data_IF_028773369119
#
_entry.id   IF_028773369119
#
_cell.length_a   1.000
_cell.length_b   1.000
_cell.length_c   1.000
_cell.angle_alpha   90.00
_cell.angle_beta   90.00
_cell.angle_gamma   90.00
#
_symmetry.space_group_name_H-M   'P 1'
#
loop_
_entity.id
_entity.type
_entity.pdbx_description
1 polymer ?
#
# COMPACT_ATOMS: atom_id res chain seq x y z
N UNK A 1 3.24 17.81 -4.29
CA UNK A 1 2.96 18.57 -5.69
C UNK A 1 4.09 19.64 -5.77
N UNK A 2 4.33 20.38 -6.22
CA UNK A 2 5.18 21.52 -6.88
C UNK A 2 4.68 23.10 -5.95
N UNK A 3 3.54 23.10 -5.79
CA UNK A 3 3.11 24.17 -4.48
C UNK A 3 3.10 23.86 -3.59
N UNK A 4 3.21 22.54 -2.89
CA UNK A 4 3.35 22.07 -1.45
C UNK A 4 1.75 22.20 -1.01
N UNK A 5 0.95 23.01 -1.96
CA UNK A 5 -0.84 22.99 -1.44
C UNK A 5 -1.81 21.55 -0.99
N UNK A 6 -2.16 21.82 0.15
CA UNK A 6 -2.97 20.41 0.53
C UNK A 6 -4.18 20.21 -0.39
N UNK A 7 -4.19 18.96 -1.30
CA UNK A 7 -5.40 18.50 -1.56
C UNK A 7 -6.31 18.49 -1.13
N UNK A 8 -6.73 17.32 -0.15
CA UNK A 8 -7.77 17.18 0.68
C UNK A 8 -6.95 16.44 2.23
N UNK A 9 -7.85 16.62 2.83
CA UNK A 9 -7.84 16.14 4.16
C UNK A 9 -8.69 15.06 5.05
N UNK A 10 -8.12 14.42 5.41
CA UNK A 10 -9.64 13.58 6.22
C UNK A 10 -9.06 13.29 7.70
N UNK A 11 -9.99 12.80 8.36
CA UNK A 11 -10.28 12.57 9.88
C UNK A 11 -9.82 11.35 9.74
N UNK A 12 -9.00 10.30 10.46
CA UNK A 12 -8.70 8.66 10.83
C UNK A 12 -8.74 9.06 12.44
N UNK A 13 -8.81 7.36 12.34
CA UNK A 13 -9.17 6.82 14.13
C UNK A 13 -7.65 6.57 14.35
N UNK A 14 -7.16 7.41 14.88
CA UNK A 14 -5.07 7.18 15.51
C UNK A 14 -5.23 8.18 16.05
N UNK A 15 -5.34 7.64 17.71
CA UNK A 15 -5.16 8.44 19.22
C UNK A 15 -3.93 7.58 20.05
N UNK A 16 -3.29 6.51 19.55
CA UNK A 16 -2.41 5.84 20.06
C UNK A 16 -0.74 6.35 19.75
N UNK A 17 -0.44 5.83 18.34
CA UNK A 17 0.83 6.49 18.04
C UNK A 17 1.05 7.90 17.04
N UNK A 18 0.64 7.90 15.91
CA UNK A 18 -0.03 8.52 14.83
C UNK A 18 1.70 8.58 14.11
N UNK A 19 2.27 7.74 13.79
CA UNK A 19 3.35 7.50 13.23
C UNK A 19 3.75 6.17 12.01
N UNK A 20 2.12 5.34 12.13
CA UNK A 20 2.11 4.80 10.96
C UNK A 20 1.96 5.52 9.46
N UNK A 21 2.50 5.12 8.39
CA UNK A 21 2.48 5.34 6.94
C UNK A 21 1.31 4.78 6.07
N UNK A 22 1.39 5.53 4.94
CA UNK A 22 0.29 4.91 4.20
C UNK A 22 1.58 4.22 2.89
N UNK A 23 0.58 3.64 2.15
CA UNK A 23 1.10 3.25 0.11
C UNK A 23 0.07 3.98 -0.41
N UNK A 24 0.84 3.72 -1.19
CA UNK A 24 0.26 4.79 -2.43
C UNK A 24 0.19 3.87 -4.24
N UNK A 25 -0.89 3.35 -4.44
CA UNK A 25 -1.26 2.98 -6.20
C UNK A 25 -2.24 3.06 -7.08
N UNK A 26 -1.99 2.93 -8.23
CA UNK A 26 -2.93 3.50 -9.08
C UNK A 26 -3.51 1.89 -8.99
N UNK A 27 -4.66 1.46 -8.62
CA UNK A 27 -4.93 0.06 -9.05
C UNK A 27 -5.71 0.14 -10.28
N UNK A 28 -6.61 1.07 -10.65
CA UNK A 28 -7.05 0.88 -11.97
C UNK A 28 -6.58 0.89 -13.04
N UNK A 29 -4.81 1.74 -13.11
CA UNK A 29 -4.27 2.11 -14.13
C UNK A 29 -4.18 3.05 -14.94
N UNK A 30 -5.28 4.13 -14.16
CA UNK A 30 -5.70 5.68 -14.80
C UNK A 30 -5.15 6.72 -14.76
N UNK A 31 -3.76 6.61 -13.99
CA UNK A 31 -2.85 7.57 -14.09
C UNK A 31 -3.17 8.36 -12.57
N UNK A 32 -4.08 7.81 -11.67
CA UNK A 32 -4.38 8.71 -10.45
C UNK A 32 -4.43 7.50 -9.40
N UNK A 33 -3.00 8.25 -8.84
CA UNK A 33 -3.02 7.03 -7.37
C UNK A 33 -4.23 6.97 -6.57
N UNK A 34 -4.21 6.07 -5.94
CA UNK A 34 -5.25 5.56 -4.66
C UNK A 34 -4.14 5.60 -3.12
N UNK A 35 -4.50 6.25 -2.24
CA UNK A 35 -3.81 6.39 -1.03
C UNK A 35 -4.60 5.48 0.29
N UNK A 36 -4.02 3.95 0.27
CA UNK A 36 -3.77 2.87 1.00
C UNK A 36 -3.19 3.15 2.67
N UNK A 37 -4.13 3.43 4.19
CA UNK A 37 -4.21 3.71 5.09
C UNK A 37 -4.48 2.78 5.89
N UNK A 38 -4.32 2.29 6.88
CA UNK A 38 -4.67 1.59 8.10
C UNK A 38 -4.35 2.66 9.37
N UNK A 39 -5.42 2.90 9.79
CA UNK A 39 -5.78 3.86 11.43
C UNK A 39 -5.99 2.91 12.39
N UNK A 40 -5.91 3.14 13.46
CA UNK A 40 -6.45 1.90 14.51
C UNK A 40 -7.70 1.18 14.23
N UNK A 41 -8.53 1.34 13.50
CA UNK A 41 -9.59 0.81 13.13
C UNK A 41 -10.12 0.00 11.81
N UNK A 42 -9.72 0.89 10.70
CA UNK A 42 -9.94 0.33 9.43
C UNK A 42 -8.68 0.67 8.51
N UNK A 43 -8.81 -0.36 7.55
CA UNK A 43 -7.86 0.05 6.65
C UNK A 43 -9.36 0.74 5.40
N UNK A 44 -8.36 1.76 4.85
CA UNK A 44 -9.30 2.46 4.07
C UNK A 44 -8.49 2.16 2.21
N UNK A 45 -8.89 2.47 1.46
CA UNK A 45 -8.25 2.84 0.16
C UNK A 45 -8.83 4.13 -0.15
N UNK A 46 -8.61 5.19 -0.54
CA UNK A 46 -8.96 6.38 -0.78
C UNK A 46 -8.34 6.60 -1.92
N UNK A 47 -9.69 7.73 -2.83
CA UNK A 47 -9.13 8.33 -3.92
C UNK A 47 -8.10 9.42 -4.01
N UNK A 48 -7.34 9.26 -4.56
CA UNK A 48 -6.43 10.35 -4.07
C UNK A 48 -6.27 11.39 -4.79
N UNK A 49 -7.10 11.80 -5.50
CA UNK A 49 -7.96 13.34 -6.67
C UNK A 49 -8.43 14.10 -5.31
N UNK A 50 -9.23 13.58 -4.23
CA UNK A 50 -10.78 14.19 -3.38
C UNK A 50 -10.37 13.57 -2.13
N UNK A 51 -9.85 12.39 -1.58
CA UNK A 51 -10.27 11.44 -0.44
C UNK A 51 -10.84 10.95 -0.36
N UNK A 52 -12.27 10.96 -1.39
CA UNK A 52 -13.62 9.48 -0.83
C UNK A 52 -12.66 8.30 -0.67
N UNK A 53 -13.59 8.02 -0.28
CA UNK A 53 -13.56 6.15 0.58
C UNK A 53 -14.24 5.37 -0.73
N UNK A 54 -13.33 5.08 -0.91
CA UNK A 54 -13.61 4.15 -2.09
C UNK A 54 -13.73 2.26 -1.51
N UNK A 55 -13.39 1.83 -0.86
CA UNK A 55 -13.35 1.23 0.41
C UNK A 55 -12.70 1.00 1.72
N UNK A 56 -13.09 0.11 2.33
CA UNK A 56 -12.81 -0.41 3.72
C UNK A 56 -13.20 -1.55 4.24
N UNK A 57 -12.56 -1.68 5.06
CA UNK A 57 -12.03 -3.32 5.94
C UNK A 57 -12.05 -2.97 7.50
N UNK A 58 -12.82 -3.39 8.49
CA UNK A 58 -12.06 -3.43 9.33
C UNK A 58 -10.72 -4.58 10.08
N UNK A 59 -10.48 -3.21 10.24
CA UNK A 59 -8.25 -4.13 10.58
C UNK A 59 -7.39 -3.43 11.65
N UNK A 60 -7.58 -3.52 12.92
CA UNK A 60 -7.20 -3.03 14.17
C UNK A 60 -5.84 -2.99 13.79
N UNK A 61 -5.53 -1.92 14.43
CA UNK A 61 -4.00 -1.79 14.57
C UNK A 61 -2.88 -0.49 15.57
N UNK A 62 -2.17 -1.12 15.98
CA UNK A 62 -1.58 0.07 17.30
C UNK A 62 -1.04 1.65 16.48
N UNK A 63 -1.21 1.22 14.90
CA UNK A 63 -0.38 2.00 14.39
C UNK A 63 0.83 2.86 14.77
N UNK A 64 1.96 1.93 14.86
CA UNK A 64 3.21 1.82 14.93
C UNK A 64 3.94 2.14 13.92
N UNK A 65 4.80 1.48 13.52
CA UNK A 65 5.68 1.28 12.44
C UNK A 65 5.26 0.70 10.98
N UNK A 66 4.30 -0.37 11.07
CA UNK A 66 3.12 -0.85 10.34
C UNK A 66 2.39 -0.22 9.33
N UNK A 67 2.38 -0.25 7.89
CA UNK A 67 2.06 0.68 6.95
C UNK A 67 1.71 -0.47 5.92
N UNK A 68 0.27 -0.88 5.44
CA UNK A 68 -0.04 -1.44 3.68
C UNK A 68 0.91 -1.77 3.04
N UNK A 69 1.02 -2.83 2.28
CA UNK A 69 2.22 -2.88 1.27
C UNK A 69 1.17 -3.48 0.02
N UNK A 70 1.29 -2.76 -0.78
CA UNK A 70 0.71 -3.55 -2.31
C UNK A 70 1.54 -4.20 -3.34
N UNK A 71 1.49 -5.16 -3.32
CA UNK A 71 2.34 -6.69 -4.11
C UNK A 71 1.69 -7.61 -4.36
N UNK A 72 1.88 -8.20 -5.40
CA UNK A 72 1.19 -9.83 -6.09
C UNK A 72 1.68 -10.77 -5.76
N UNK A 73 0.86 -11.37 -4.47
CA UNK A 73 1.40 -12.01 -3.70
C UNK A 73 1.15 -13.57 -3.92
N UNK A 74 0.42 -14.37 -4.93
CA UNK A 74 -0.31 -15.24 -5.15
C UNK A 74 0.60 -15.02 -6.93
N UNK A 75 0.71 -14.43 -7.37
CA UNK A 75 1.50 -14.35 -8.76
C UNK A 75 0.36 -14.43 -9.87
N UNK A 76 -1.07 -13.82 -9.59
CA UNK A 76 -2.23 -13.85 -10.60
C UNK A 76 -2.27 -12.97 -11.49
N UNK A 77 -1.12 -12.08 -11.36
CA UNK A 77 -1.01 -10.65 -11.93
C UNK A 77 -2.05 -9.82 -12.05
N UNK A 78 -2.40 -9.50 -10.78
CA UNK A 78 -3.13 -8.56 -9.69
C UNK A 78 -2.49 -8.14 -8.30
N UNK A 79 -3.01 -6.92 -8.30
CA UNK A 79 -2.27 -6.60 -7.13
C UNK A 79 -3.31 -6.93 -5.83
N UNK A 80 -2.52 -7.21 -4.69
CA UNK A 80 -2.88 -7.08 -3.23
C UNK A 80 -2.79 -6.49 -2.47
N UNK A 81 -3.21 -6.13 -1.45
CA UNK A 81 -2.86 -5.36 -0.19
C UNK A 81 -2.47 -6.03 0.58
N UNK A 82 -1.32 -5.77 0.95
CA UNK A 82 -0.66 -6.83 2.87
C UNK A 82 -1.22 -5.87 4.07
N UNK A 83 -1.37 -6.44 5.31
CA UNK A 83 -1.86 -5.76 5.83
C UNK A 83 -2.02 -6.36 7.29
N UNK A 84 -1.34 -6.09 8.32
CA UNK A 84 -0.89 -6.32 9.68
C UNK A 84 -2.19 -5.69 10.94
N UNK A 85 -3.04 -6.31 10.97
CA UNK A 85 -3.43 -6.49 12.70
C UNK A 85 -3.05 -6.66 13.80
N UNK A 86 -3.13 -6.45 14.77
CA UNK A 86 -3.44 -6.73 16.29
C UNK A 86 -3.99 -6.14 17.15
N UNK A 87 -3.97 -7.03 18.12
CA UNK A 87 -4.76 -6.62 19.46
C UNK A 87 -4.66 -5.64 19.98
N UNK A 88 -3.78 -4.21 19.95
CA UNK A 88 -3.88 -3.26 20.86
C UNK A 88 -4.54 -2.55 21.16
N UNK A 89 -5.83 -2.49 20.40
CA UNK A 89 -6.97 -1.82 20.44
C UNK A 89 -8.10 -2.40 20.10
N UNK A 90 -8.03 -4.19 19.94
CA UNK A 90 -9.32 -5.19 20.44
C UNK A 90 -9.97 -5.14 21.36
N UNK A 91 -9.52 -4.33 22.70
CA UNK A 91 -9.97 -4.86 24.28
C UNK A 91 -10.73 -3.56 23.83
N UNK A 92 -10.82 -2.49 23.09
CA UNK A 92 -11.59 -1.51 22.78
C UNK A 92 -12.85 -0.86 21.85
N UNK A 93 -12.57 -1.49 20.76
CA UNK A 93 -13.41 -1.42 19.64
C UNK A 93 -13.28 -2.77 18.61
N UNK A 94 -14.79 -2.92 18.56
CA UNK A 94 -15.30 -4.43 17.67
C UNK A 94 -15.98 -3.42 16.60
N UNK A 95 -15.94 -4.40 15.82
CA UNK A 95 -16.19 -3.91 14.10
C UNK A 95 -17.28 -3.55 13.73
N UNK A 96 -17.67 -2.66 12.98
CA UNK A 96 -19.20 -2.80 12.74
C UNK A 96 -20.24 -3.66 12.57
N UNK A 97 -19.74 -4.98 12.14
CA UNK A 97 -20.61 -6.19 12.28
C UNK A 97 -20.75 -6.97 13.54
N UNK A 98 -19.83 -6.50 14.87
CA UNK A 98 -19.77 -6.75 16.05
C UNK A 98 -18.86 -7.78 15.98
N UNK A 99 -18.02 -8.21 15.12
CA UNK A 99 -17.08 -8.87 14.99
C UNK A 99 -15.88 -8.77 16.26
N UNK A 100 -14.99 -9.39 16.44
CA UNK A 100 -13.54 -9.28 17.14
C UNK A 100 -12.36 -8.40 15.93
N UNK A 101 -11.85 -7.91 16.04
CA UNK A 101 -10.53 -7.61 15.31
C UNK A 101 -9.57 -8.27 14.49
N UNK A 102 -9.48 -8.56 13.67
CA UNK A 102 -8.66 -9.76 13.17
C UNK A 102 -6.94 -9.22 13.64
N UNK A 103 -6.32 -10.67 14.05
CA UNK A 103 -5.28 -10.02 14.73
C UNK A 103 -3.83 -11.22 13.83
N UNK A 104 -2.71 -10.47 13.54
CA UNK A 104 -1.77 -11.30 11.58
C UNK A 104 -1.89 -10.50 10.84
N UNK A 105 -1.36 -10.88 9.94
CA UNK A 105 -1.32 -10.55 8.52
C UNK A 105 -2.71 -11.20 7.59
N UNK A 106 -3.13 -10.19 6.97
CA UNK A 106 -4.39 -9.85 6.25
C UNK A 106 -3.82 -9.62 5.01
N UNK A 107 -4.60 -10.40 3.42
CA UNK A 107 -4.05 -10.36 2.40
C UNK A 107 -5.11 -9.80 1.99
N UNK A 108 -5.70 -8.43 1.09
CA UNK A 108 -7.06 -8.83 0.22
C UNK A 108 -6.60 -8.22 -1.21
N UNK A 109 -7.72 -8.66 -1.74
CA UNK A 109 -7.17 -9.12 -3.86
C UNK A 109 -8.92 -8.80 -3.90
N UNK A 110 -8.64 -8.16 -5.18
CA UNK A 110 -9.94 -8.05 -5.95
C UNK A 110 -10.47 -9.24 -6.58
N UNK A 111 -11.32 -9.61 -5.97
CA UNK A 111 -12.22 -11.15 -6.54
C UNK A 111 -12.53 -11.25 -8.49
N UNK A 112 -12.16 -9.64 -8.80
CA UNK A 112 -12.72 -9.50 -10.36
C UNK A 112 -11.67 -9.37 -11.01
N UNK A 113 -10.33 -9.45 -10.44
CA UNK A 113 -9.00 -9.01 -10.57
C UNK A 113 -8.92 -7.92 -11.95
N UNK A 114 -9.40 -6.75 -11.07
CA UNK A 114 -9.26 -5.80 -11.97
C UNK A 114 -8.39 -4.65 -11.52
N UNK A 115 -7.67 -4.82 -10.29
CA UNK A 115 -6.37 -3.85 -9.88
C UNK A 115 -5.23 -4.82 -10.71
N UNK A 116 -4.61 -3.52 -11.71
CA UNK A 116 -3.81 -3.72 -12.24
C UNK A 116 -2.51 -4.66 -11.69
N UNK A 117 -1.61 -5.33 -12.98
CA UNK A 117 -0.60 -6.01 -12.09
C UNK A 117 0.77 -5.62 -11.82
N UNK A 118 1.27 -5.52 -10.72
CA UNK A 118 2.20 -5.35 -9.90
C UNK A 118 3.22 -6.33 -9.80
N UNK A 119 4.75 -6.29 -9.13
CA UNK A 119 5.52 -7.11 -8.35
C UNK A 119 5.43 -7.80 -7.55
N UNK A 120 5.85 -8.89 -7.67
CA UNK A 120 5.72 -9.90 -6.70
C UNK A 120 6.78 -9.79 -5.42
N UNK A 121 7.82 -8.71 -5.14
CA UNK A 121 8.27 -8.04 -4.48
C UNK A 121 8.69 -7.27 -3.44
N UNK A 122 8.67 -7.56 -2.39
CA UNK A 122 8.54 -6.20 -1.01
C UNK A 122 9.41 -6.92 -0.05
N UNK A 123 10.80 -6.62 -0.04
CA UNK A 123 11.66 -7.05 0.71
C UNK A 123 12.58 -6.29 1.73
N UNK A 124 11.90 -5.15 1.60
CA UNK A 124 12.27 -3.95 2.74
C UNK A 124 11.90 -2.74 3.14
N UNK A 125 11.51 -2.62 4.04
CA UNK A 125 10.95 -1.29 4.69
C UNK A 125 10.65 0.07 4.14
N UNK A 126 12.34 0.11 3.26
CA UNK A 126 12.49 1.08 2.43
C UNK A 126 12.60 0.81 1.09
N UNK A 127 10.99 0.11 1.05
CA UNK A 127 11.45 -0.69 -0.97
C UNK A 127 11.42 0.61 -1.67
N UNK A 128 11.41 0.18 -3.15
CA UNK A 128 11.28 1.13 -3.79
C UNK A 128 12.10 -0.10 -5.11
N UNK A 129 11.00 0.26 -6.46
CA UNK A 129 11.22 -0.64 -7.55
C UNK A 129 12.90 -0.92 -8.46
N UNK A 130 13.74 0.45 -7.61
CA UNK A 130 15.33 0.04 -8.78
C UNK A 130 16.05 -0.31 -7.25
N UNK A 131 15.87 -0.87 -6.34
CA UNK A 131 16.79 -1.07 -5.11
C UNK A 131 16.60 -2.71 -4.58
N UNK A 132 15.60 -3.45 -4.86
CA UNK A 132 15.88 -4.93 -5.53
C UNK A 132 15.66 -5.20 -6.81
N UNK A 133 16.22 -6.39 -7.32
CA UNK A 133 15.92 -6.78 -8.60
C UNK A 133 15.45 -8.24 -9.06
N UNK A 134 14.20 -7.99 -9.92
CA UNK A 134 13.51 -9.12 -10.20
C UNK A 134 13.72 -10.98 -9.50
N UNK A 135 15.18 -11.07 -9.28
CA UNK A 135 15.64 -12.13 -8.56
C UNK A 135 16.02 -12.25 -7.18
N UNK A 136 15.48 -11.18 -6.80
CA UNK A 136 15.91 -10.65 -5.08
C UNK A 136 16.66 -9.90 -4.91
N UNK A 137 17.74 -10.15 -5.72
CA UNK A 137 18.96 -9.38 -5.42
C UNK A 137 19.35 -8.14 -5.19
N UNK A 138 19.73 -7.75 -4.10
CA UNK A 138 20.10 -6.11 -4.22
C UNK A 138 21.40 -5.74 -5.03
N UNK A 139 20.97 -4.58 -5.80
CA UNK A 139 22.09 -3.91 -6.79
C UNK A 139 23.26 -3.93 -6.58
N UNK A 140 24.44 -3.73 -6.81
CA UNK A 140 25.64 -3.07 -6.78
C UNK A 140 25.51 -1.64 -6.49
N UNK A 141 24.78 -1.27 -7.33
CA UNK A 141 24.99 0.42 -8.32
C UNK A 141 23.01 0.68 -8.50
N UNK A 142 22.60 1.07 -7.42
CA UNK A 142 21.01 1.33 -7.70
C UNK A 142 20.99 2.55 -8.51
N UNK A 143 20.07 2.59 -9.55
CA UNK A 143 19.91 3.28 -10.39
C UNK A 143 19.18 4.76 -9.72
N UNK A 144 18.89 6.12 -9.72
CA UNK A 144 18.83 6.87 -9.33
C UNK A 144 17.02 6.95 -9.48
N UNK A 145 16.17 6.25 -8.57
CA UNK A 145 14.82 5.87 -9.37
C UNK A 145 13.82 7.88 -9.16
N UNK A 146 14.05 8.23 -8.16
CA UNK A 146 13.81 10.12 -8.13
C UNK A 146 14.07 10.56 -9.47
N UNK A 147 14.61 10.01 -10.67
CA UNK A 147 14.93 10.95 -11.73
C UNK A 147 13.72 10.27 -12.64
N UNK A 148 13.13 9.84 -12.46
CA UNK A 148 12.78 8.82 -13.34
C UNK A 148 11.40 8.53 -12.93
N UNK A 149 11.18 8.19 -11.82
CA UNK A 149 10.12 6.96 -10.84
C UNK A 149 10.15 8.07 -9.94
N UNK A 150 8.52 7.94 -9.02
CA UNK A 150 8.21 8.17 -7.91
C UNK A 150 7.67 7.10 -7.36
N UNK A 151 8.07 6.27 -6.54
CA UNK A 151 8.18 5.19 -6.25
C UNK A 151 8.77 4.85 -4.85
N UNK A 152 9.42 5.49 -4.27
CA UNK A 152 9.77 5.65 -2.67
C UNK A 152 8.41 4.63 -1.65
N UNK A 153 8.93 3.50 -0.91
CA UNK A 153 7.83 2.69 -0.15
C UNK A 153 6.42 2.48 -0.96
N UNK A 154 6.70 2.53 -2.45
CA UNK A 154 5.48 2.34 -3.38
C UNK A 154 5.79 1.22 -3.94
N UNK A 155 5.24 0.26 -4.16
CA UNK A 155 5.13 -0.95 -5.93
C UNK A 155 5.21 -0.19 -7.15
N UNK A 156 5.54 -0.95 -8.28
CA UNK A 156 5.15 -0.07 -9.34
C UNK A 156 4.32 -1.11 -10.13
N UNK A 157 3.31 -0.27 -10.66
CA UNK A 157 2.36 -0.75 -11.75
C UNK A 157 3.33 -1.34 -13.25
N UNK A 158 2.75 -2.55 -13.42
CA UNK A 158 3.41 -3.18 -14.42
C UNK A 158 2.20 -3.25 -15.23
N UNK A 159 1.61 -2.35 -16.68
CA UNK A 159 0.89 -2.61 -17.38
C UNK A 159 1.07 -2.97 -18.95
N UNK A 160 0.46 -3.27 -20.02
CA UNK A 160 0.64 -3.46 -21.32
C UNK A 160 1.88 -4.01 -21.86
N UNK A 161 2.69 -4.84 -21.12
CA UNK A 161 4.16 -4.79 -21.50
C UNK A 161 5.48 -3.72 -21.19
N UNK A 162 4.80 -2.74 -20.44
CA UNK A 162 5.48 -1.56 -20.65
C UNK A 162 5.84 -1.50 -18.86
N UNK A 163 6.93 -2.29 -19.00
CA UNK A 163 7.14 -2.64 -17.59
C UNK A 163 8.13 -1.46 -16.90
N UNK A 164 7.87 -0.94 -15.76
CA UNK A 164 8.70 -0.26 -15.25
C UNK A 164 9.69 -1.45 -14.45
N UNK A 165 10.38 -1.71 -15.55
CA UNK A 165 11.84 -2.36 -14.99
C UNK A 165 12.71 -1.63 -14.48
N UNK A 166 13.69 -1.91 -13.64
CA UNK A 166 14.82 -1.20 -13.79
C UNK A 166 15.62 -2.01 -14.72
N UNK A 167 16.31 -0.94 -15.28
CA UNK A 167 16.90 -1.17 -16.60
C UNK A 167 17.97 -2.78 -16.04
N UNK A 168 18.00 -3.55 -17.59
CA UNK A 168 19.06 -4.95 -17.06
C UNK A 168 20.13 -4.48 -16.86
N UNK A 169 20.55 -5.27 -15.83
CA UNK A 169 22.44 -4.77 -15.58
C UNK A 169 23.22 -6.05 -15.79
#
# INVERSE_FOLDING_TARGET
GATGARLWDTISQDTSSRVTGSSVFDFEGDGRAEVVYNDELLLRVYRGTDGDVLWSACNAAGTLWEYPVVVDVDRDDSADIVVMGNNYTSARFMCADGSMPFTGVRVFSDPARQWVRTRAIWNQHTYHVTNVREDGKIPQFEEPWWQKLNTFRTNSQIEGGMVCLPPPQ
#
